data_IF_902819461806
#
_entry.id   IF_902819461806
#
_cell.length_a   1.000
_cell.length_b   1.000
_cell.length_c   1.000
_cell.angle_alpha   90.00
_cell.angle_beta   90.00
_cell.angle_gamma   90.00
#
_symmetry.space_group_name_H-M   'P 1'
#
loop_
_entity.id
_entity.type
_entity.pdbx_description
1 polymer ?
#
# COMPACT_ATOMS: atom_id res chain seq x y z
N UNK A 1 17.11 35.04 -39.07
CA UNK A 1 16.66 35.00 -37.58
C UNK A 1 16.21 34.14 -36.81
N UNK A 2 14.63 33.62 -37.33
CA UNK A 2 13.92 33.33 -36.83
C UNK A 2 14.25 31.56 -36.43
N UNK A 3 14.89 30.60 -37.51
CA UNK A 3 15.27 29.52 -37.39
C UNK A 3 16.54 29.40 -36.14
N UNK A 4 17.14 30.81 -36.19
CA UNK A 4 17.94 31.01 -34.97
C UNK A 4 17.57 30.98 -33.70
N UNK A 5 16.86 31.60 -33.82
CA UNK A 5 16.23 31.90 -32.55
C UNK A 5 15.25 30.30 -31.93
N UNK A 6 14.40 30.10 -33.13
CA UNK A 6 13.57 28.69 -32.45
C UNK A 6 14.93 27.16 -32.36
N UNK A 7 15.90 27.64 -32.63
CA UNK A 7 16.91 26.15 -32.68
C UNK A 7 17.44 26.47 -31.48
N UNK A 8 17.62 27.92 -31.00
CA UNK A 8 18.12 28.02 -29.52
C UNK A 8 17.33 27.56 -28.58
N UNK A 9 15.86 28.06 -28.84
CA UNK A 9 14.76 27.68 -27.81
C UNK A 9 14.57 26.19 -27.45
N UNK A 10 14.97 25.27 -28.42
CA UNK A 10 14.53 24.40 -28.34
C UNK A 10 16.15 23.56 -27.75
N UNK A 11 16.88 23.71 -28.53
CA UNK A 11 17.97 23.44 -27.64
C UNK A 11 17.90 23.54 -25.98
N UNK A 12 17.54 24.56 -25.86
CA UNK A 12 17.88 25.04 -24.27
C UNK A 12 16.86 24.03 -23.48
N UNK A 13 15.52 24.26 -24.06
CA UNK A 13 14.39 24.21 -23.25
C UNK A 13 14.73 21.91 -23.45
N UNK A 14 15.61 21.62 -24.44
CA UNK A 14 15.62 19.78 -24.25
C UNK A 14 16.56 19.91 -23.07
N UNK A 15 17.96 21.06 -23.31
CA UNK A 15 18.77 20.92 -22.00
C UNK A 15 18.55 21.04 -20.75
N UNK A 16 17.24 21.99 -20.93
CA UNK A 16 16.95 22.13 -19.71
C UNK A 16 15.99 21.35 -18.48
N UNK A 17 15.28 20.40 -19.57
CA UNK A 17 14.55 19.25 -18.86
C UNK A 17 15.45 17.99 -18.68
N UNK A 18 16.58 18.19 -19.85
CA UNK A 18 17.70 17.03 -19.44
C UNK A 18 18.43 17.36 -17.72
N UNK A 19 18.66 18.35 -17.85
CA UNK A 19 18.97 18.94 -16.56
C UNK A 19 18.29 18.40 -14.82
N UNK A 20 16.97 18.97 -15.11
CA UNK A 20 16.56 18.77 -14.50
C UNK A 20 16.13 17.29 -14.07
N UNK A 21 15.32 16.01 -14.74
CA UNK A 21 15.73 14.96 -14.70
C UNK A 21 16.99 13.91 -14.29
N UNK A 22 18.02 14.08 -14.93
CA UNK A 22 19.43 13.82 -14.74
C UNK A 22 19.63 14.44 -13.25
N UNK A 23 19.59 15.39 -12.68
CA UNK A 23 20.19 15.68 -11.05
C UNK A 23 19.09 15.58 -10.34
N UNK A 24 18.22 15.37 -10.39
CA UNK A 24 16.97 14.77 -9.42
C UNK A 24 17.10 13.09 -9.51
N UNK A 25 17.50 12.80 -10.61
CA UNK A 25 17.71 11.35 -10.52
C UNK A 25 19.25 10.54 -10.45
N UNK A 26 20.25 11.37 -9.89
CA UNK A 26 21.16 11.13 -9.33
C UNK A 26 21.32 11.77 -7.41
N UNK A 27 20.56 12.45 -7.62
CA UNK A 27 20.27 12.46 -5.97
C UNK A 27 19.89 11.67 -5.72
N UNK A 28 18.66 10.85 -6.18
CA UNK A 28 18.11 9.78 -5.68
C UNK A 28 18.69 8.36 -5.42
N UNK A 29 20.04 8.80 -6.18
CA UNK A 29 21.36 7.62 -6.18
C UNK A 29 22.30 7.55 -4.47
N UNK A 30 22.07 9.10 -4.39
CA UNK A 30 22.80 9.43 -3.01
C UNK A 30 22.32 10.35 -2.06
N UNK A 31 21.25 9.29 -1.47
CA UNK A 31 20.31 10.52 -0.66
C UNK A 31 21.13 11.15 0.44
N UNK A 32 22.24 10.90 1.17
CA UNK A 32 23.03 11.31 1.86
C UNK A 32 23.82 12.49 1.26
N UNK A 33 23.58 13.36 0.42
CA UNK A 33 24.46 14.48 -0.38
C UNK A 33 23.29 14.85 -0.93
N UNK A 34 22.57 15.11 -0.90
CA UNK A 34 21.26 15.92 -2.06
C UNK A 34 22.25 17.25 -2.70
N UNK A 35 22.32 18.18 -1.58
CA UNK A 35 22.74 19.33 -2.26
C UNK A 35 24.42 19.28 -3.26
N UNK A 36 25.32 18.70 -2.61
CA UNK A 36 26.70 18.59 -2.95
C UNK A 36 25.85 17.87 -4.43
N UNK A 37 25.24 17.08 -4.97
CA UNK A 37 25.10 15.91 -6.05
C UNK A 37 23.94 17.34 -6.97
N UNK A 38 23.11 18.13 -6.54
CA UNK A 38 22.65 19.18 -7.13
C UNK A 38 23.53 20.13 -7.76
N UNK A 39 24.50 20.66 -7.26
CA UNK A 39 25.59 21.61 -7.44
C UNK A 39 26.78 21.08 -8.59
N UNK A 40 26.94 19.72 -8.12
CA UNK A 40 28.07 19.02 -8.96
C UNK A 40 27.44 18.64 -10.45
N UNK A 41 26.23 17.72 -10.48
CA UNK A 41 24.86 17.61 -11.52
C UNK A 41 25.16 18.93 -12.73
N UNK A 42 24.30 20.23 -11.86
CA UNK A 42 24.44 21.53 -12.63
C UNK A 42 26.06 22.21 -13.63
N UNK A 43 26.58 21.75 -12.44
CA UNK A 43 28.33 22.07 -12.95
C UNK A 43 28.58 21.48 -14.24
N UNK A 44 28.39 20.03 -14.29
CA UNK A 44 29.37 18.94 -15.53
C UNK A 44 28.04 19.29 -16.37
N UNK A 45 26.92 19.36 -16.46
CA UNK A 45 26.44 20.00 -17.98
C UNK A 45 26.29 21.10 -17.97
N UNK A 46 26.03 22.24 -17.35
CA UNK A 46 26.22 23.37 -18.19
C UNK A 46 28.01 23.18 -18.69
N UNK A 47 29.09 22.64 -18.06
CA UNK A 47 30.01 22.35 -18.75
C UNK A 47 30.14 21.73 -20.03
N UNK A 48 29.76 20.78 -20.13
CA UNK A 48 29.41 19.71 -21.20
C UNK A 48 28.38 20.59 -22.55
N UNK A 49 27.72 21.68 -22.02
CA UNK A 49 27.11 22.74 -23.10
C UNK A 49 27.73 23.55 -24.01
N UNK A 50 29.15 24.13 -22.61
CA UNK A 50 30.14 25.18 -23.02
C UNK A 50 31.25 24.23 -23.78
N UNK A 51 31.69 22.98 -23.40
CA UNK A 51 32.37 22.29 -24.18
C UNK A 51 32.22 21.88 -25.55
N UNK A 52 31.06 21.62 -25.58
CA UNK A 52 30.59 20.87 -27.04
C UNK A 52 30.05 22.22 -28.18
N UNK A 53 29.82 23.53 -27.80
CA UNK A 53 29.65 25.12 -28.39
C UNK A 53 30.95 24.87 -28.47
N UNK A 54 32.08 25.14 -27.69
CA UNK A 54 33.82 25.57 -27.99
C UNK A 54 33.94 24.44 -29.10
N UNK A 55 34.03 23.32 -28.85
CA UNK A 55 34.53 22.41 -29.90
C UNK A 55 33.91 22.28 -31.27
N UNK A 56 32.46 22.74 -31.22
CA UNK A 56 31.79 23.15 -32.83
C UNK A 56 32.67 23.92 -33.85
N UNK A 57 32.50 25.19 -32.63
CA UNK A 57 33.03 26.84 -33.13
C UNK A 57 34.59 26.75 -33.33
N UNK A 58 35.61 25.96 -33.04
CA UNK A 58 36.73 25.54 -33.12
C UNK A 58 37.35 24.57 -33.87
N UNK A 59 36.65 23.64 -34.16
CA UNK A 59 35.88 22.39 -35.20
C UNK A 59 37.58 22.64 -36.35
N UNK A 60 37.78 23.72 -36.97
CA UNK A 60 38.72 23.82 -37.82
C UNK A 60 40.06 24.52 -37.35
N UNK A 61 40.33 24.97 -36.24
CA UNK A 61 41.62 25.39 -35.65
C UNK A 61 41.83 24.69 -34.55
N UNK A 62 41.39 23.23 -33.89
CA UNK A 62 41.77 22.65 -33.02
C UNK A 62 42.64 22.21 -32.88
N UNK A 63 44.11 21.26 -32.72
CA UNK A 63 44.79 20.02 -33.11
C UNK A 63 44.15 18.87 -32.39
N UNK A 64 44.28 17.61 -33.45
CA UNK A 64 43.89 16.45 -32.87
C UNK A 64 43.44 16.12 -31.72
N UNK A 65 44.60 16.31 -31.26
CA UNK A 65 44.30 15.43 -29.62
C UNK A 65 43.31 16.29 -28.72
N UNK A 66 43.50 17.29 -28.82
CA UNK A 66 42.30 18.40 -28.20
C UNK A 66 41.00 18.16 -28.28
N UNK A 67 40.61 18.10 -30.07
CA UNK A 67 39.38 17.15 -30.51
C UNK A 67 39.20 16.14 -29.98
N UNK A 68 39.90 15.67 -29.89
CA UNK A 68 39.50 13.94 -29.15
C UNK A 68 39.20 13.98 -28.27
N UNK A 69 40.08 14.21 -26.82
CA UNK A 69 39.87 15.16 -25.23
C UNK A 69 37.91 14.88 -25.53
N UNK A 70 38.23 16.28 -25.90
CA UNK A 70 37.34 17.12 -25.80
C UNK A 70 35.32 16.54 -26.33
N UNK A 71 35.98 15.87 -27.58
CA UNK A 71 34.90 14.56 -28.31
C UNK A 71 34.10 14.01 -27.03
N UNK A 72 35.67 13.00 -26.35
CA UNK A 72 35.26 11.72 -25.79
C UNK A 72 34.80 12.35 -24.06
N UNK A 73 34.95 13.42 -24.33
CA UNK A 73 34.56 14.30 -22.53
C UNK A 73 33.27 14.47 -22.48
N UNK A 74 32.84 15.06 -23.43
CA UNK A 74 31.22 15.20 -24.18
C UNK A 74 30.27 14.20 -24.05
N UNK A 75 31.20 13.56 -24.67
CA UNK A 75 30.24 12.10 -24.85
C UNK A 75 30.03 11.21 -22.98
N UNK A 76 31.22 11.36 -22.85
CA UNK A 76 31.07 10.79 -21.16
C UNK A 76 30.50 11.54 -20.21
N UNK A 77 30.45 12.69 -20.37
CA UNK A 77 29.35 13.41 -19.73
C UNK A 77 27.86 13.22 -19.58
N UNK A 78 27.94 12.86 -21.27
CA UNK A 78 26.48 12.80 -21.72
C UNK A 78 25.80 11.41 -21.48
N UNK A 79 26.69 10.34 -21.34
CA UNK A 79 26.69 9.32 -20.50
C UNK A 79 26.18 9.02 -19.07
N UNK A 80 27.01 10.20 -18.63
CA UNK A 80 26.77 10.62 -16.82
C UNK A 80 25.33 10.61 -16.67
N UNK A 81 25.07 12.02 -17.83
CA UNK A 81 23.58 12.21 -17.86
C UNK A 81 22.70 11.67 -17.87
N UNK A 82 22.92 10.58 -18.85
CA UNK A 82 21.98 9.82 -18.80
C UNK A 82 21.52 8.56 -17.76
N UNK A 83 22.50 8.35 -17.30
CA UNK A 83 22.51 7.23 -15.93
C UNK A 83 21.58 8.08 -14.83
N UNK A 84 21.78 9.52 -14.75
CA UNK A 84 20.91 10.37 -13.66
C UNK A 84 19.29 10.34 -14.45
N UNK A 85 19.21 10.46 -15.47
CA UNK A 85 17.86 10.49 -15.88
C UNK A 85 17.40 9.05 -16.01
N UNK A 86 18.12 7.94 -16.29
CA UNK A 86 17.69 6.08 -15.75
C UNK A 86 17.34 6.14 -14.34
N UNK A 87 18.04 6.88 -13.42
CA UNK A 87 18.33 6.89 -12.01
C UNK A 87 16.37 7.89 -11.56
N UNK A 88 15.98 8.54 -12.03
CA UNK A 88 14.95 9.07 -12.09
C UNK A 88 13.47 8.16 -12.60
N UNK A 89 13.68 7.63 -13.75
CA UNK A 89 12.64 6.66 -14.19
C UNK A 89 12.88 5.59 -13.38
N UNK A 90 13.80 4.76 -13.34
CA UNK A 90 13.76 3.85 -12.67
C UNK A 90 13.07 3.82 -10.71
N UNK A 91 13.51 4.75 -10.42
CA UNK A 91 12.82 5.07 -8.77
C UNK A 91 11.37 4.90 -9.37
N UNK A 92 10.66 6.10 -10.00
CA UNK A 92 9.21 6.08 -10.47
C UNK A 92 8.60 4.36 -10.54
N UNK A 93 9.60 3.32 -11.30
CA UNK A 93 9.38 2.10 -11.66
C UNK A 93 9.03 1.69 -10.67
N UNK A 94 9.89 1.49 -10.13
CA UNK A 94 10.34 0.70 -8.35
C UNK A 94 9.36 1.04 -7.55
N UNK A 95 9.12 1.90 -7.09
CA UNK A 95 7.95 2.49 -5.89
C UNK A 95 6.79 2.29 -6.68
N UNK A 96 6.51 2.38 -7.95
CA UNK A 96 4.86 1.88 -8.60
C UNK A 96 4.90 0.11 -8.00
N UNK A 97 6.06 -0.65 -8.82
CA UNK A 97 6.22 -1.90 -8.35
C UNK A 97 6.49 -2.28 -6.64
N UNK A 98 6.67 -1.78 -5.84
CA UNK A 98 6.64 -2.00 -3.96
C UNK A 98 5.27 -1.57 -3.85
N UNK A 99 4.99 -0.64 -4.32
CA UNK A 99 3.58 0.04 -3.84
C UNK A 99 2.63 -0.95 -4.17
N UNK A 100 2.67 -1.90 -5.81
CA UNK A 100 1.71 -2.94 -5.97
C UNK A 100 2.02 -4.14 -5.09
N UNK A 101 2.74 -4.29 -4.84
CA UNK A 101 3.46 -5.59 -4.17
C UNK A 101 2.70 -5.36 -2.73
N UNK A 102 2.91 -4.35 -2.14
CA UNK A 102 2.60 -3.98 -0.88
C UNK A 102 1.05 -4.01 -0.42
N UNK A 103 0.43 -3.09 -1.47
CA UNK A 103 -1.23 -3.28 -1.34
C UNK A 103 -1.82 -4.47 -1.68
N UNK A 104 -0.91 -5.67 -2.67
CA UNK A 104 -1.66 -7.27 -2.65
C UNK A 104 -1.10 -8.13 -1.49
N UNK A 105 -0.48 -7.77 -0.77
CA UNK A 105 0.24 -8.40 0.63
C UNK A 105 -0.89 -7.76 1.66
N UNK A 106 -1.40 -6.29 2.16
CA UNK A 106 -2.14 -6.13 2.85
C UNK A 106 -3.73 -6.66 2.00
N UNK A 107 -3.87 -6.97 1.35
CA UNK A 107 -5.06 -7.72 0.55
C UNK A 107 -5.28 -9.30 1.23
N UNK A 108 -4.13 -9.90 1.14
CA UNK A 108 -4.00 -11.31 1.73
C UNK A 108 -4.10 -11.14 2.95
N UNK A 109 -3.04 -10.29 3.59
CA UNK A 109 -3.39 -10.12 5.69
C UNK A 109 -5.20 -10.13 5.94
N UNK A 110 -5.48 -8.70 5.06
CA UNK A 110 -7.23 -8.82 5.41
C UNK A 110 -7.85 -10.01 5.14
N UNK A 111 -7.75 -10.93 3.86
CA UNK A 111 -8.78 -11.84 3.75
C UNK A 111 -8.24 -13.06 4.81
N UNK A 112 -7.34 -13.06 5.10
CA UNK A 112 -7.06 -13.83 6.21
C UNK A 112 -7.70 -13.61 7.89
N UNK A 113 -7.81 -12.26 7.58
CA UNK A 113 -8.09 -12.14 8.88
C UNK A 113 -9.55 -12.16 8.69
N UNK A 114 -10.58 -11.58 7.51
CA UNK A 114 -12.04 -11.68 7.54
C UNK A 114 -12.50 -13.09 7.56
N UNK A 115 -11.70 -14.64 6.74
CA UNK A 115 -11.38 -15.94 6.77
C UNK A 115 -11.62 -16.35 8.45
N UNK A 116 -10.46 -15.73 9.06
CA UNK A 116 -10.41 -16.12 10.75
C UNK A 116 -11.55 -15.68 11.64
N UNK A 117 -12.29 -14.74 10.70
CA UNK A 117 -13.74 -13.89 11.46
C UNK A 117 -14.61 -14.71 11.16
N UNK A 118 -14.77 -15.18 10.22
CA UNK A 118 -15.65 -16.29 9.48
C UNK A 118 -16.04 -17.14 10.23
N UNK A 119 -14.40 -17.94 10.52
CA UNK A 119 -14.52 -18.80 11.29
C UNK A 119 -14.80 -18.93 13.02
N UNK A 120 -14.90 -17.78 13.54
CA UNK A 120 -15.04 -17.12 14.86
C UNK A 120 -16.40 -17.66 15.13
N UNK A 121 -17.12 -16.49 14.26
CA UNK A 121 -18.53 -16.61 14.51
C UNK A 121 -19.12 -17.57 13.50
N UNK A 122 -18.66 -18.45 12.97
CA UNK A 122 -19.43 -19.94 13.11
C UNK A 122 -19.72 -20.42 14.09
N UNK A 123 -18.05 -21.07 14.76
CA UNK A 123 -17.81 -21.74 15.75
C UNK A 123 -19.43 -20.89 17.11
N UNK A 124 -18.87 -19.53 17.17
CA UNK A 124 -20.01 -18.97 18.27
C UNK A 124 -21.32 -19.10 17.90
N UNK A 125 -21.39 -19.16 16.88
CA UNK A 125 -23.42 -19.54 15.98
C UNK A 125 -23.42 -20.99 16.71
N UNK A 126 -22.73 -21.95 16.12
CA UNK A 126 -23.02 -23.28 16.87
C UNK A 126 -22.99 -23.46 18.67
N UNK A 127 -22.38 -22.42 19.08
CA UNK A 127 -22.68 -22.95 20.77
C UNK A 127 -23.71 -22.51 20.94
N UNK A 128 -24.25 -21.21 20.44
CA UNK A 128 -25.42 -20.30 20.77
C UNK A 128 -26.49 -21.48 20.54
N UNK A 129 -26.45 -22.28 19.68
CA UNK A 129 -27.11 -23.50 18.92
C UNK A 129 -27.50 -24.42 19.45
N UNK A 130 -26.61 -25.18 20.34
CA UNK A 130 -26.37 -25.83 21.14
C UNK A 130 -26.62 -25.45 22.77
N UNK A 131 -26.54 -23.88 22.65
CA UNK A 131 -27.10 -23.73 24.31
C UNK A 131 -28.49 -23.17 24.32
N UNK A 132 -28.89 -23.06 22.95
CA UNK A 132 -30.58 -22.77 22.78
C UNK A 132 -31.42 -24.06 23.17
N UNK A 133 -30.57 -24.89 22.02
CA UNK A 133 -31.27 -26.34 22.15
C UNK A 133 -31.17 -27.07 24.19
N UNK A 134 -30.10 -26.56 24.56
CA UNK A 134 -30.45 -27.46 26.04
C UNK A 134 -31.08 -26.51 26.70
N UNK A 135 -31.09 -25.12 26.47
CA UNK A 135 -32.00 -24.43 27.48
C UNK A 135 -33.77 -24.64 26.91
N UNK A 136 -34.15 -25.02 25.39
CA UNK A 136 -35.06 -25.54 24.88
C UNK A 136 -35.36 -26.78 26.13
N UNK A 137 -34.28 -27.54 26.14
CA UNK A 137 -34.47 -29.12 26.75
C UNK A 137 -34.95 -28.76 27.81
N UNK A 138 -34.27 -27.83 28.59
CA UNK A 138 -34.55 -27.63 30.14
C UNK A 138 -35.65 -27.30 30.69
N UNK A 139 -36.05 -26.12 29.10
CA UNK A 139 -37.52 -25.58 29.46
C UNK A 139 -38.97 -26.42 29.54
N UNK A 140 -38.85 -27.53 28.94
CA UNK A 140 -39.24 -28.69 28.38
C UNK A 140 -39.49 -29.38 29.66
N UNK A 141 -38.59 -29.82 30.07
CA UNK A 141 -38.39 -30.71 31.34
C UNK A 141 -39.17 -30.24 32.62
N UNK A 142 -38.77 -28.48 32.69
CA UNK A 142 -39.43 -28.01 34.29
C UNK A 142 -40.94 -28.03 34.29
N UNK A 143 -41.55 -27.41 32.44
CA UNK A 143 -42.62 -27.16 32.31
C UNK A 143 -43.83 -28.72 32.53
N UNK A 144 -43.14 -29.50 32.23
CA UNK A 144 -43.66 -30.99 32.13
C UNK A 144 -43.39 -31.15 34.20
N UNK A 145 -42.61 -31.00 34.67
CA UNK A 145 -42.41 -31.43 36.55
C UNK A 145 -43.41 -30.11 37.06
N UNK A 146 -43.37 -28.92 36.39
CA UNK A 146 -44.31 -28.10 36.81
C UNK A 146 -46.13 -28.35 36.52
N UNK A 147 -46.43 -29.34 35.79
CA UNK A 147 -47.34 -29.73 35.28
C UNK A 147 -47.86 -31.14 35.85
N UNK A 148 -47.22 -31.65 36.40
CA UNK A 148 -47.19 -32.83 37.03
C UNK A 148 -47.21 -32.60 38.55
N UNK A 149 -46.44 -31.58 39.15
CA UNK A 149 -46.47 -30.94 40.90
C UNK A 149 -48.17 -30.43 40.43
N UNK A 150 -48.51 -29.16 39.90
CA UNK A 150 -49.77 -28.50 39.21
C UNK A 150 -50.83 -29.81 39.64
N UNK A 151 -51.07 -30.81 38.88
CA UNK A 151 -51.61 -31.96 39.44
C UNK A 151 -52.15 -32.72 40.24
N UNK A 152 -51.02 -32.99 41.48
CA UNK A 152 -50.57 -33.95 41.98
C UNK A 152 -51.35 -32.74 43.56
N UNK A 153 -50.71 -31.07 43.73
CA UNK A 153 -51.60 -30.35 44.27
C UNK A 153 -53.39 -30.37 44.12
N UNK A 154 -53.63 -30.34 42.92
CA UNK A 154 -55.17 -30.51 42.64
C UNK A 154 -55.48 -31.60 43.24
N UNK A 155 -55.44 -32.70 43.27
CA UNK A 155 -55.77 -34.03 43.71
C UNK A 155 -55.58 -33.95 44.96
N UNK A 156 -54.63 -33.33 45.84
CA UNK A 156 -54.43 -33.21 47.11
C UNK A 156 -55.81 -32.23 47.72
N UNK A 157 -55.62 -30.80 47.02
CA UNK A 157 -56.85 -30.34 47.30
C UNK A 157 -58.50 -31.12 47.75
N UNK A 158 -59.32 -31.52 46.43
CA UNK A 158 -59.89 -31.79 45.94
C UNK A 158 -59.82 -33.24 47.64
N UNK A 159 -58.79 -34.15 47.73
CA UNK A 159 -59.00 -34.57 48.95
C UNK A 159 -59.42 -33.74 50.39
N UNK A 160 -58.82 -33.39 50.44
CA UNK A 160 -59.22 -32.17 51.36
C UNK A 160 -60.74 -31.20 51.44
N UNK A 161 -61.14 -30.68 50.71
CA UNK A 161 -62.31 -30.47 50.25
C UNK A 161 -63.49 -31.96 50.53
N UNK A 162 -63.00 -33.20 50.08
CA UNK A 162 -63.99 -34.17 50.53
C UNK A 162 -63.88 -34.52 52.09
N UNK A 163 -62.43 -34.34 52.62
CA UNK A 163 -62.42 -34.47 54.25
C UNK A 163 -63.42 -33.77 54.98
N UNK A 164 -62.45 -31.66 54.30
CA UNK A 164 -64.06 -31.42 55.34
C UNK A 164 -65.48 -31.18 55.05
N UNK A 165 -65.91 -31.56 54.26
CA UNK A 165 -67.15 -32.09 53.96
C UNK A 165 -68.04 -33.37 54.59
N UNK A 166 -66.96 -34.22 54.91
CA UNK A 166 -66.79 -35.22 56.23
C UNK A 166 -67.22 -35.15 57.64
N UNK A 167 -66.34 -34.02 57.87
CA UNK A 167 -66.13 -33.49 58.77
C UNK A 167 -66.97 -33.03 59.37
N UNK A 168 -67.36 -31.33 58.61
CA UNK A 168 -68.61 -30.48 58.45
C UNK A 168 -70.28 -31.22 59.09
N UNK A 169 -70.11 -33.07 58.62
CA UNK A 169 -71.95 -33.55 58.52
C UNK A 169 -71.42 -34.18 60.24
N UNK A 170 -71.03 -33.99 60.59
CA UNK A 170 -70.67 -35.20 62.13
C UNK A 170 -70.73 -33.82 62.92
#
# INVERSE_FOLDING_TARGET
>A
MFIALLTLISALSISGVAIFYSVIGLATIFPGAFVPVVIMGSVLEVGKLIAASWLYRNWKQTRFLLKFYLATAVVVLSLITSMGIFGFLSKAHLEQNLAENTVVQRIDIINSKITSEKTYIKRQTLIIERAEKSLTRTAGTNDEAIAIEKENLKAVEDKFKTLLVVETKN
#
